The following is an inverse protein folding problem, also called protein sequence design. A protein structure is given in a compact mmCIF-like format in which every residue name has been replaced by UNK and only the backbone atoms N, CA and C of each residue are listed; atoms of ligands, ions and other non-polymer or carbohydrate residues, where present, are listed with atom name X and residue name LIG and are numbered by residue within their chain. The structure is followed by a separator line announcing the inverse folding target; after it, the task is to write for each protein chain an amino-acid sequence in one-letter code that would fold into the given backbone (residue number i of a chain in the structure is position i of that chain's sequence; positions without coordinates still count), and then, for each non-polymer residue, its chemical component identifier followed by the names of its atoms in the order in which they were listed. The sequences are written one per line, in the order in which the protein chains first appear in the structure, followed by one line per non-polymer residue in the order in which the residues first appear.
data_IF_478470187496
#
_entry.id   IF_478470187496
#
_cell.length_a   1.000
_cell.length_b   1.000
_cell.length_c   1.000
_cell.angle_alpha   90.00
_cell.angle_beta   90.00
_cell.angle_gamma   90.00
#
_symmetry.space_group_name_H-M   'P 1'
#
loop_
_entity.id
_entity.type
_entity.pdbx_description
1 polymer ?
#
# COMPACT_ATOMS: atom_id res chain seq x y z
N UNK A 1 3.46 27.09 6.78
CA UNK A 1 2.15 27.04 6.33
C UNK A 1 2.25 24.79 5.88
N UNK A 2 1.57 24.55 6.90
CA UNK A 2 1.41 23.13 5.70
C UNK A 2 0.35 23.47 4.87
N UNK A 3 0.69 22.69 3.86
CA UNK A 3 0.36 22.71 2.22
C UNK A 3 -0.49 21.41 1.95
N UNK A 4 -1.84 22.00 2.33
CA UNK A 4 -3.44 20.71 2.33
C UNK A 4 -3.08 19.92 0.70
N UNK A 5 -2.73 18.82 1.02
CA UNK A 5 -2.67 18.12 -0.27
C UNK A 5 -4.28 17.64 -1.11
N UNK A 6 -3.78 18.00 -2.73
CA UNK A 6 -5.21 18.17 -3.23
C UNK A 6 -5.55 16.81 -3.33
N UNK A 7 -7.08 16.38 -2.84
CA UNK A 7 -7.50 15.37 -2.47
C UNK A 7 -8.83 14.75 -4.06
N UNK A 8 -8.03 14.04 -4.84
CA UNK A 8 -8.66 12.70 -5.29
C UNK A 8 -9.28 11.54 -4.80
N UNK A 9 -10.33 12.02 -4.31
CA UNK A 9 -11.29 10.78 -3.22
C UNK A 9 -11.39 9.40 -3.83
N UNK A 10 -10.50 8.52 -3.13
CA UNK A 10 -10.73 7.45 -2.94
C UNK A 10 -11.51 7.00 -2.07
N UNK A 11 -12.42 5.87 -2.32
CA UNK A 11 -13.40 5.54 -1.39
C UNK A 11 -12.85 5.70 -0.02
N UNK A 12 -13.57 6.23 0.75
CA UNK A 12 -12.78 5.64 2.17
C UNK A 12 -12.54 4.64 2.99
N UNK A 13 -10.97 4.03 3.02
CA UNK A 13 -10.99 2.49 3.27
C UNK A 13 -12.32 2.43 4.00
N UNK A 14 -12.64 1.05 4.40
CA UNK A 14 -13.75 0.68 5.87
C UNK A 14 -13.03 0.77 6.94
N UNK A 15 -11.45 1.09 6.97
CA UNK A 15 -10.95 1.54 8.13
C UNK A 15 -9.56 2.03 7.83
N UNK A 16 -9.73 3.01 8.57
CA UNK A 16 -8.84 3.63 8.26
C UNK A 16 -7.73 3.45 9.44
N UNK A 17 -6.93 4.29 10.17
CA UNK A 17 -5.87 3.69 11.25
C UNK A 17 -6.33 4.56 12.23
N UNK A 18 -7.40 5.48 11.82
CA UNK A 18 -7.86 6.74 13.14
C UNK A 18 -9.04 6.00 13.23
N UNK A 19 -9.54 4.78 12.57
CA UNK A 19 -11.17 4.23 13.36
C UNK A 19 -10.86 2.89 13.53
N UNK A 20 -9.48 1.90 12.58
CA UNK A 20 -9.35 0.82 13.66
C UNK A 20 -8.76 0.53 15.24
N UNK A 21 -9.28 -0.46 15.85
CA UNK A 21 -8.73 -0.38 17.41
C UNK A 21 -8.04 -1.46 17.45
N UNK A 22 -7.73 -2.34 16.57
CA UNK A 22 -6.90 -3.62 17.27
C UNK A 22 -5.54 -3.08 16.61
N UNK A 23 -4.59 -4.34 16.78
CA UNK A 23 -3.21 -4.24 17.45
C UNK A 23 -2.85 -3.79 16.01
N UNK A 24 -1.36 -2.98 15.88
CA UNK A 24 -1.17 -2.44 14.60
C UNK A 24 0.08 -2.41 14.97
N UNK A 25 1.18 -2.88 13.72
CA UNK A 25 2.63 -2.72 13.52
C UNK A 25 2.87 -1.58 13.16
N UNK A 26 4.26 -0.66 14.25
CA UNK A 26 4.41 0.67 13.49
C UNK A 26 4.89 0.34 11.70
N UNK A 27 5.43 -0.53 11.45
CA UNK A 27 6.05 -1.03 10.35
C UNK A 27 4.81 -0.90 9.26
N UNK A 28 3.84 -1.76 9.35
CA UNK A 28 2.24 -2.10 8.49
C UNK A 28 1.46 -0.50 8.79
N UNK A 29 1.41 0.25 9.68
CA UNK A 29 1.09 1.69 9.63
C UNK A 29 1.72 2.54 8.65
N UNK A 30 3.04 2.64 8.73
CA UNK A 30 3.23 3.46 7.94
C UNK A 30 3.30 3.09 6.11
N UNK A 31 3.58 1.52 6.49
CA UNK A 31 3.35 1.26 4.62
C UNK A 31 1.39 1.60 4.21
N UNK A 32 0.57 1.32 4.93
CA UNK A 32 -0.83 1.19 4.87
C UNK A 32 -0.95 3.06 4.40
N UNK A 33 -0.02 4.08 5.19
CA UNK A 33 -0.55 5.95 5.36
C UNK A 33 0.36 5.75 3.81
N UNK A 34 1.57 5.01 3.33
CA UNK A 34 2.28 5.27 2.66
C UNK A 34 1.85 4.86 1.30
N UNK A 35 1.15 3.73 1.08
CA UNK A 35 0.53 3.69 0.16
C UNK A 35 -0.68 3.75 -0.14
N UNK A 36 -1.23 4.48 0.80
CA UNK A 36 -2.72 5.74 0.13
C UNK A 36 -2.15 6.61 -0.04
N UNK A 37 -1.19 7.36 -0.07
CA UNK A 37 -0.97 8.63 -0.62
C UNK A 37 -0.41 8.59 -2.27
N UNK A 38 0.57 7.43 -2.39
CA UNK A 38 1.10 6.80 -3.65
C UNK A 38 -0.46 6.43 -4.37
N UNK A 39 -1.60 5.58 -3.71
CA UNK A 39 -2.70 5.50 -4.56
C UNK A 39 -3.26 6.72 -5.08
N UNK A 40 -3.65 7.37 -3.73
CA UNK A 40 -4.00 8.82 -4.43
C UNK A 40 -3.60 9.50 -4.91
N UNK A 41 -2.16 9.84 -5.84
CA UNK A 41 -1.43 10.02 -6.70
C UNK A 41 -1.63 9.38 -8.37
N UNK A 42 -1.67 8.03 -7.61
CA UNK A 42 -1.95 7.04 -9.26
C UNK A 42 -3.01 7.51 -9.38
N UNK A 43 -4.02 7.56 -8.84
CA UNK A 43 -5.73 8.01 -9.66
C UNK A 43 -5.54 9.65 -9.86
N UNK A 44 -4.94 10.07 -9.41
CA UNK A 44 -5.00 11.79 -9.84
C UNK A 44 -4.30 12.14 -11.41
N UNK A 45 -2.98 11.17 -11.40
CA UNK A 45 -2.63 11.61 -12.84
C UNK A 45 -2.72 10.49 -13.65
N UNK A 46 -3.66 9.75 -13.33
CA UNK A 46 -4.03 8.70 -14.27
C UNK A 46 -3.04 7.74 -14.88
N UNK A 47 -2.48 7.22 -13.31
CA UNK A 47 -1.07 6.23 -14.08
C UNK A 47 -1.47 5.02 -14.41
N UNK A 48 -1.16 4.71 -15.51
CA UNK A 48 -1.95 3.18 -15.57
C UNK A 48 -0.64 2.28 -15.03
N UNK A 49 -0.94 1.36 -14.00
CA UNK A 49 -0.30 -0.16 -13.95
C UNK A 49 0.11 -1.00 -14.74
N UNK A 50 -0.60 -1.55 -14.94
CA UNK A 50 -0.54 -2.38 -16.16
C UNK A 50 0.61 -2.28 -16.85
N UNK A 51 1.03 -1.47 -17.58
CA UNK A 51 2.49 -1.43 -18.04
C UNK A 51 3.67 -1.34 -17.04
N UNK A 52 3.61 -1.33 -15.60
CA UNK A 52 4.89 -1.33 -15.31
C UNK A 52 5.43 -2.67 -14.78
N UNK A 53 5.94 -3.19 -15.73
CA UNK A 53 6.64 -4.24 -15.71
C UNK A 53 7.72 -4.47 -14.75
N UNK A 54 8.48 -3.55 -14.31
CA UNK A 54 8.99 -3.54 -12.96
C UNK A 54 8.27 -4.12 -11.66
N UNK A 55 7.29 -3.43 -11.85
CA UNK A 55 6.30 -3.68 -10.78
C UNK A 55 6.31 -5.27 -10.67
N UNK A 56 5.96 -5.65 -12.06
CA UNK A 56 5.86 -7.52 -11.89
C UNK A 56 6.94 -7.83 -11.66
N UNK A 57 7.68 -7.80 -12.18
CA UNK A 57 9.53 -8.50 -12.03
C UNK A 57 9.33 -8.52 -10.23
N UNK A 58 9.36 -7.32 -9.37
CA UNK A 58 9.55 -7.25 -7.96
C UNK A 58 8.21 -8.43 -6.94
N UNK A 59 7.03 -8.25 -7.69
CA UNK A 59 6.50 -9.03 -6.76
C UNK A 59 6.21 -10.90 -7.27
N UNK A 60 7.21 -10.75 -8.65
CA UNK A 60 7.45 -12.04 -8.99
C UNK A 60 9.03 -12.95 -8.19
N UNK A 61 9.74 -12.09 -7.89
CA UNK A 61 11.06 -12.22 -6.99
C UNK A 61 10.35 -12.45 -5.86
N UNK A 62 9.71 -11.98 -4.94
CA UNK A 62 8.84 -12.07 -4.18
C UNK A 62 8.25 -13.70 -3.84
N UNK A 63 7.15 -13.56 -4.72
CA UNK A 63 6.49 -14.95 -4.82
C UNK A 63 7.55 -16.26 -4.88
N UNK A 64 8.81 -15.95 -5.64
CA UNK A 64 9.54 -17.09 -6.29
C UNK A 64 10.60 -17.62 -5.09
N UNK A 65 10.80 -16.55 -4.03
CA UNK A 65 12.03 -16.43 -2.81
C UNK A 65 10.50 -17.42 -1.67
N UNK A 66 9.49 -17.27 -1.90
CA UNK A 66 8.78 -17.94 -0.74
C UNK A 66 7.81 -19.17 -0.97
N UNK A 67 8.02 -20.26 0.00
CA UNK A 67 7.07 -21.46 -0.05
C UNK A 67 5.59 -21.40 0.72
N UNK A 68 4.94 -19.90 0.84
CA UNK A 68 3.97 -19.51 2.11
C UNK A 68 2.74 -19.78 1.33
N UNK A 69 1.59 -20.68 1.36
CA UNK A 69 0.72 -20.80 0.13
C UNK A 69 0.09 -18.91 0.63
N UNK A 70 0.11 -18.42 1.83
CA UNK A 70 -0.65 -16.73 1.65
C UNK A 70 -0.04 -15.82 0.96
N UNK A 71 1.40 -16.08 0.92
CA UNK A 71 2.46 -15.16 0.07
C UNK A 71 2.25 -15.63 -1.44
N UNK A 72 2.54 -16.98 -1.70
CA UNK A 72 1.88 -17.25 -2.80
C UNK A 72 0.05 -16.85 -3.67
N UNK A 73 -0.40 -16.87 -2.73
CA UNK A 73 -2.13 -16.45 -3.19
C UNK A 73 -1.79 -14.94 -3.25
N UNK A 74 -1.69 -13.94 -2.50
CA UNK A 74 -1.07 -12.98 -2.02
C UNK A 74 -0.30 -12.15 -3.32
N UNK A 75 0.57 -12.70 -4.09
CA UNK A 75 1.35 -12.19 -5.08
C UNK A 75 0.51 -12.46 -6.20
N UNK A 76 0.19 -13.82 -6.38
CA UNK A 76 -0.99 -13.69 -7.67
C UNK A 76 -2.26 -12.94 -7.77
N UNK A 77 -2.73 -12.39 -7.15
CA UNK A 77 -3.79 -11.63 -6.63
C UNK A 77 -3.33 -10.21 -7.31
N UNK A 78 -1.75 -9.86 -6.20
CA UNK A 78 -1.37 -8.55 -6.56
C UNK A 78 -1.19 -8.13 -8.41
N UNK A 79 -0.81 -9.85 -8.98
CA UNK A 79 -0.69 -9.63 -9.98
C UNK A 79 -1.21 -9.22 -11.02
N UNK A 80 -2.56 -10.08 -10.93
CA UNK A 80 -3.74 -10.26 -11.47
C UNK A 80 -4.38 -8.62 -11.45
N UNK A 81 -4.14 -7.38 -10.19
CA UNK A 81 -4.77 -6.98 -10.17
C UNK A 81 -3.68 -5.39 -11.15
N UNK A 82 -3.02 -5.61 -10.77
CA UNK A 82 -1.32 -4.69 -11.93
C UNK A 82 -2.01 -4.68 -12.86
N UNK A 83 -1.93 -5.77 -13.63
CA UNK A 83 -2.29 -5.78 -15.14
C UNK A 83 -3.61 -5.52 -15.72
N UNK A 84 -4.46 -6.03 -14.43
CA UNK A 84 -5.71 -5.13 -15.03
C UNK A 84 -6.12 -3.68 -14.63
N UNK A 85 -5.19 -2.87 -14.08
CA UNK A 85 -5.22 -1.92 -13.63
C UNK A 85 -6.37 -1.33 -12.47
N UNK A 86 -6.30 -2.46 -11.87
CA UNK A 86 -7.24 -2.36 -11.07
C UNK A 86 -7.19 -1.97 -9.65
N UNK A 87 -6.65 0.21 -9.59
CA UNK A 87 -6.44 0.47 -8.34
C UNK A 87 -7.15 0.58 -7.13
N UNK A 88 -8.65 0.37 -7.67
CA UNK A 88 -9.80 0.35 -6.37
C UNK A 88 -9.20 -0.82 -5.72
N UNK A 89 -8.90 -2.15 -6.41
CA UNK A 89 -9.20 -3.23 -5.14
C UNK A 89 -7.67 -3.38 -5.08
N UNK A 90 -6.76 -2.62 -5.35
CA UNK A 90 -5.20 -2.01 -4.47
C UNK A 90 -5.35 -1.16 -3.33
N UNK A 91 -6.30 -0.21 -3.26
CA UNK A 91 -6.32 0.29 -2.45
C UNK A 91 -7.15 -0.45 -1.62
N UNK A 92 -8.55 -0.98 -1.90
CA UNK A 92 -8.92 -1.48 -0.74
C UNK A 92 -7.50 -2.40 0.01
N UNK A 93 -7.15 -3.26 -0.59
CA UNK A 93 -6.16 -4.14 0.45
C UNK A 93 -4.91 -3.37 1.04
N UNK A 94 -4.34 -2.51 -0.01
CA UNK A 94 -3.00 -2.01 0.49
C UNK A 94 -3.54 -0.82 1.67
N UNK A 95 -4.35 -0.52 1.96
CA UNK A 95 -4.71 0.33 2.63
C UNK A 95 -5.16 0.15 3.95
N UNK A 96 -6.05 -1.29 4.08
CA UNK A 96 -6.72 -2.02 5.36
C UNK A 96 -5.64 -2.65 6.12
N UNK A 97 -5.62 -2.39 7.68
CA UNK A 97 -4.25 -2.59 8.15
C UNK A 97 -4.55 -4.04 9.10
N UNK A 98 -5.67 -4.66 8.74
CA UNK A 98 -5.67 -5.79 9.36
C UNK A 98 -4.85 -6.78 8.96
N UNK A 99 -4.07 -7.93 9.69
CA UNK A 99 -2.94 -8.89 9.42
C UNK A 99 -3.28 -9.92 8.21
N UNK A 100 -4.40 -10.07 8.12
CA UNK A 100 -4.94 -10.83 6.85
C UNK A 100 -4.11 -10.31 5.54
N UNK A 101 -3.86 -8.93 5.71
CA UNK A 101 -3.67 -8.41 4.73
C UNK A 101 -2.01 -8.43 4.55
N UNK A 102 -1.37 -8.70 5.58
CA UNK A 102 0.32 -8.21 6.07
C UNK A 102 0.81 -8.64 4.66
N UNK A 103 0.29 -10.18 4.02
CA UNK A 103 1.27 -10.32 3.01
C UNK A 103 1.01 -9.43 1.74
N UNK A 104 0.27 -8.64 1.36
CA UNK A 104 0.11 -7.73 0.33
C UNK A 104 1.13 -6.57 0.63
N UNK A 105 0.86 -6.27 1.91
CA UNK A 105 1.42 -5.12 2.42
C UNK A 105 3.43 -5.19 1.92
N UNK A 106 3.65 -6.66 2.03
CA UNK A 106 5.12 -6.55 1.79
C UNK A 106 5.13 -7.29 0.75
N UNK A 107 4.83 -7.66 -0.11
CA UNK A 107 4.60 -7.80 -1.67
C UNK A 107 4.68 -7.08 -2.41
N UNK A 108 3.93 -5.46 -1.66
CA UNK A 108 3.27 -4.40 -2.85
C UNK A 108 4.73 -3.43 -3.21
N UNK A 109 4.94 -3.26 -4.23
CA UNK A 109 5.70 -2.80 -5.05
C UNK A 109 5.53 -1.14 -4.81
N UNK A 110 4.85 -0.51 -5.15
CA UNK A 110 4.06 1.07 -4.93
C UNK A 110 4.90 1.55 -4.06
N UNK A 111 5.57 1.30 -3.00
CA UNK A 111 6.12 2.39 -2.64
C UNK A 111 7.64 2.32 -2.82
N UNK A 112 8.33 1.58 -3.27
CA UNK A 112 9.49 1.37 -4.20
C UNK A 112 9.70 2.12 -5.30
N UNK A 113 8.59 1.38 -5.60
CA UNK A 113 8.49 2.07 -7.38
C UNK A 113 7.84 3.65 -7.43
N UNK A 114 7.27 4.12 -6.65
CA UNK A 114 6.19 5.44 -6.86
C UNK A 114 6.53 6.34 -5.69
N UNK A 115 6.98 5.73 -4.25
CA UNK A 115 7.31 6.55 -3.35
C UNK A 115 8.30 7.43 -3.52
N UNK A 116 8.32 8.23 -2.97
CA UNK A 116 8.90 9.68 -2.86
C UNK A 116 10.34 9.73 -1.52
N UNK A 117 11.29 10.80 -1.72
CA UNK A 117 11.79 10.79 -0.18
C UNK A 117 10.86 12.03 0.40
N UNK A 118 10.06 12.72 0.09
CA UNK A 118 9.34 13.70 0.83
C UNK A 118 8.36 12.68 1.26
N UNK A 119 7.65 11.69 0.68
CA UNK A 119 6.28 10.78 0.95
C UNK A 119 7.10 10.19 2.11
N UNK A 120 8.00 9.58 2.10
CA UNK A 120 8.93 8.99 2.44
C UNK A 120 9.37 9.55 4.36
N UNK A 121 9.54 10.62 4.18
CA UNK A 121 9.89 11.55 5.38
C UNK A 121 8.88 12.16 6.16
N UNK A 122 7.77 12.50 5.47
CA UNK A 122 6.22 13.33 6.02
C UNK A 122 5.68 12.03 6.53
N UNK A 123 5.35 10.83 6.09
CA UNK A 123 5.04 9.38 6.69
C UNK A 123 5.80 9.02 7.83
N UNK A 124 7.16 9.31 8.13
CA UNK A 124 7.86 8.77 9.38
C UNK A 124 8.02 10.06 10.04
N UNK A 125 7.76 11.29 10.06
CA UNK A 125 7.27 12.30 10.89
C UNK A 125 6.00 11.99 11.20
N UNK A 126 4.62 11.95 10.78
CA UNK A 126 3.41 11.70 11.36
C UNK A 126 3.16 10.78 12.33
N UNK A 127 3.89 9.54 11.32
CA UNK A 127 3.77 8.67 12.33
C UNK A 127 4.58 8.22 13.40
N UNK A 128 5.66 8.79 13.91
CA UNK A 128 5.86 9.28 14.70
C UNK A 128 5.17 8.82 16.85
N UNK A 129 5.22 7.99 17.46
CA UNK A 129 4.48 7.84 18.23
C UNK A 129 3.34 7.97 18.71
N UNK A 130 2.60 7.82 17.17
CA UNK A 130 1.22 7.04 16.98
C UNK A 130 0.99 5.49 16.99
N UNK A 131 1.85 4.79 17.69
CA UNK A 131 2.09 3.45 17.38
C UNK A 131 0.85 2.87 18.67
N UNK A 132 -0.23 1.74 18.12
CA UNK A 132 -0.77 1.09 19.20
C UNK A 132 -0.17 -0.05 18.88
N UNK A 133 0.22 -0.47 20.04
CA UNK A 133 1.27 -2.03 20.46
C UNK A 133 -0.16 -2.63 20.70
N UNK A 134 -0.34 -4.61 20.55
CA UNK A 134 -0.50 -5.33 21.63
C UNK A 134 0.84 -5.98 21.69
#
# INVERSE_FOLDING_TARGET
MMSEHPAGSLPAPEFTVETYRGPISPRTYRQTLHNRLILERVIAEGIDLSTDERSVEMILRGRNNSTDPERLQAANTLLDWLRHNDVASLARVLTDPQEKYYSYHMLSPLITRYGTAEEGKWVRAVTKGKVQYA
#
